data_IF_335194963938
#
_entry.id   IF_335194963938
#
_cell.length_a   1.000
_cell.length_b   1.000
_cell.length_c   1.000
_cell.angle_alpha   90.00
_cell.angle_beta   90.00
_cell.angle_gamma   90.00
#
_symmetry.space_group_name_H-M   'P 1'
#
loop_
_entity.id
_entity.type
_entity.pdbx_description
1 polymer ?
#
# COMPACT_ATOMS: atom_id res chain seq x y z
N UNK A 1 12.68 68.53 8.42
CA UNK A 1 13.19 67.60 7.34
C UNK A 1 14.02 66.23 7.20
N UNK A 2 13.64 65.48 7.92
CA UNK A 2 14.43 64.28 8.23
C UNK A 2 13.86 63.12 7.08
N UNK A 3 14.95 62.99 6.07
CA UNK A 3 14.59 61.74 4.86
C UNK A 3 14.13 60.70 5.35
N UNK A 4 12.45 60.22 5.38
CA UNK A 4 11.79 59.17 5.32
C UNK A 4 12.66 58.39 4.21
N UNK A 5 13.26 57.74 4.10
CA UNK A 5 14.04 56.59 3.58
C UNK A 5 12.62 55.61 3.29
N UNK A 6 12.03 55.74 2.06
CA UNK A 6 11.21 55.06 1.48
C UNK A 6 11.38 53.76 1.39
N UNK A 7 10.96 52.95 2.78
CA UNK A 7 10.76 51.49 2.63
C UNK A 7 10.78 51.01 1.34
N UNK A 8 11.33 50.22 0.91
CA UNK A 8 11.44 49.37 -0.81
C UNK A 8 10.12 48.52 -0.51
N UNK A 9 9.10 48.65 -1.28
CA UNK A 9 7.58 47.76 -1.16
C UNK A 9 8.18 46.56 -1.13
N UNK A 10 7.48 45.92 -0.94
CA UNK A 10 7.93 43.91 -0.18
C UNK A 10 8.60 43.34 -1.91
N UNK A 11 8.04 44.03 -2.89
CA UNK A 11 7.86 43.40 -4.39
C UNK A 11 9.12 43.82 -5.45
N UNK A 12 9.42 45.12 -4.44
CA UNK A 12 11.05 45.72 -5.08
C UNK A 12 12.67 45.47 -4.06
N UNK A 13 12.21 44.74 -3.46
CA UNK A 13 13.43 43.95 -2.35
C UNK A 13 14.00 43.01 -3.67
N UNK A 14 15.13 43.41 -3.42
CA UNK A 14 16.55 42.25 -4.15
C UNK A 14 16.12 40.57 -4.01
N UNK A 15 16.46 40.44 -2.80
CA UNK A 15 16.04 39.25 -2.26
C UNK A 15 14.66 38.55 -2.52
N UNK A 16 13.67 39.57 -2.34
CA UNK A 16 11.86 38.92 -3.01
C UNK A 16 12.13 38.27 -4.74
N UNK A 17 13.02 39.61 -5.43
CA UNK A 17 12.65 39.09 -6.93
C UNK A 17 13.86 38.05 -7.28
N UNK A 18 14.87 38.01 -6.16
CA UNK A 18 15.97 36.63 -6.63
C UNK A 18 14.98 35.19 -6.21
N UNK A 19 13.69 35.45 -4.89
CA UNK A 19 13.46 33.92 -4.75
C UNK A 19 11.88 34.06 -5.67
N UNK A 20 11.66 35.15 -6.53
CA UNK A 20 10.72 35.03 -7.37
C UNK A 20 11.39 34.36 -9.05
N UNK A 21 12.39 34.91 -9.20
CA UNK A 21 12.82 34.86 -10.53
C UNK A 21 13.05 32.96 -10.04
N UNK A 22 13.65 32.54 -9.26
CA UNK A 22 14.06 31.24 -8.85
C UNK A 22 12.61 30.19 -9.09
N UNK A 23 12.08 31.10 -7.97
CA UNK A 23 10.29 30.04 -7.98
C UNK A 23 9.65 30.26 -9.22
N UNK A 24 9.88 30.66 -10.14
CA UNK A 24 8.97 31.19 -11.37
C UNK A 24 10.06 29.77 -12.52
N UNK A 25 11.27 30.30 -12.60
CA UNK A 25 12.05 29.56 -13.30
C UNK A 25 12.32 27.74 -13.32
N UNK A 26 11.97 27.30 -11.91
CA UNK A 26 12.00 26.35 -11.37
C UNK A 26 10.72 25.27 -11.34
N UNK A 27 9.65 26.10 -10.80
CA UNK A 27 8.39 25.64 -11.69
C UNK A 27 7.30 25.97 -12.42
N UNK A 28 8.54 26.70 -13.65
CA UNK A 28 7.81 26.79 -14.80
C UNK A 28 6.27 27.81 -14.89
N UNK A 29 6.38 28.76 -13.64
CA UNK A 29 5.42 30.18 -13.82
C UNK A 29 5.30 31.03 -14.18
N UNK A 30 4.44 31.69 -15.06
CA UNK A 30 4.46 33.03 -15.13
C UNK A 30 4.81 34.05 -13.91
N UNK A 31 5.01 35.10 -14.42
CA UNK A 31 5.71 36.02 -13.36
C UNK A 31 4.25 36.58 -12.83
N UNK A 32 3.20 36.77 -13.35
CA UNK A 32 1.98 37.60 -12.94
C UNK A 32 1.42 36.32 -11.94
N UNK A 33 1.54 34.93 -12.03
CA UNK A 33 1.45 34.13 -10.96
C UNK A 33 1.71 34.32 -9.47
N UNK A 34 3.17 34.75 -9.80
CA UNK A 34 3.93 35.66 -8.55
C UNK A 34 3.20 36.59 -7.71
N UNK A 35 3.10 38.05 -8.49
CA UNK A 35 3.02 38.82 -8.13
C UNK A 35 1.55 38.86 -7.43
N UNK A 36 0.52 38.01 -7.97
CA UNK A 36 -1.00 37.78 -7.56
C UNK A 36 -0.93 37.32 -6.11
N UNK A 37 0.23 36.24 -6.01
CA UNK A 37 0.23 35.65 -4.72
C UNK A 37 0.90 36.03 -3.75
N UNK A 38 2.33 37.23 -4.30
CA UNK A 38 3.12 37.86 -3.46
C UNK A 38 1.93 39.17 -2.59
N UNK A 39 0.75 39.74 -3.54
CA UNK A 39 0.75 40.21 -2.82
C UNK A 39 -0.48 40.03 -1.37
N UNK A 40 -0.51 38.70 -0.98
CA UNK A 40 -1.33 38.45 0.16
C UNK A 40 -0.48 38.68 1.55
N UNK A 41 -0.66 39.82 2.64
CA UNK A 41 0.36 39.69 3.69
C UNK A 41 0.59 38.15 4.55
N UNK A 42 -0.07 37.11 4.18
CA UNK A 42 0.12 36.03 5.12
C UNK A 42 1.37 35.34 3.97
N UNK A 43 1.66 36.03 3.07
CA UNK A 43 2.78 35.14 1.90
C UNK A 43 3.74 36.03 2.24
N UNK A 44 4.21 37.39 2.30
CA UNK A 44 4.67 38.49 3.06
C UNK A 44 5.67 37.93 3.73
N UNK A 45 4.46 38.12 5.48
CA UNK A 45 5.10 37.53 6.35
C UNK A 45 5.89 36.53 6.43
N UNK A 46 5.44 35.13 5.97
CA UNK A 46 5.95 33.92 5.45
C UNK A 46 7.71 33.77 4.53
N UNK A 47 7.76 34.60 4.30
CA UNK A 47 9.31 34.86 3.50
C UNK A 47 10.09 36.12 4.23
N UNK A 48 9.44 37.14 5.04
CA UNK A 48 10.09 37.85 5.62
C UNK A 48 10.57 36.99 6.97
N UNK A 49 9.62 35.91 7.70
CA UNK A 49 9.98 35.06 8.41
C UNK A 49 11.64 33.65 7.87
N UNK A 50 11.17 34.10 6.98
CA UNK A 50 12.34 32.82 6.17
C UNK A 50 13.72 33.46 6.28
N UNK A 51 13.44 35.38 5.61
CA UNK A 51 14.78 35.67 5.95
C UNK A 51 15.30 35.72 6.96
N UNK A 52 14.56 35.99 8.28
CA UNK A 52 14.99 36.23 9.11
C UNK A 52 15.26 35.18 10.41
N UNK A 53 14.21 34.13 10.38
CA UNK A 53 14.24 32.85 11.54
C UNK A 53 14.55 31.56 11.02
N UNK A 54 13.54 31.40 10.08
CA UNK A 54 13.02 30.15 9.50
C UNK A 54 14.40 29.49 8.70
N UNK A 55 14.32 28.40 8.78
CA UNK A 55 15.23 27.58 8.37
C UNK A 55 15.08 26.94 6.37
N UNK A 56 13.75 26.91 6.40
CA UNK A 56 13.41 26.15 5.19
C UNK A 56 12.17 27.08 4.72
N UNK A 57 11.64 27.29 3.51
CA UNK A 57 10.61 27.45 3.11
C UNK A 57 9.86 26.78 1.50
N UNK A 58 8.52 26.18 1.77
CA UNK A 58 8.47 25.24 0.57
C UNK A 58 7.25 25.94 -0.29
N UNK A 59 7.26 25.92 -1.84
CA UNK A 59 6.33 26.80 -2.96
C UNK A 59 5.65 25.52 -3.32
N UNK A 60 4.39 25.53 -3.63
CA UNK A 60 3.62 24.73 -4.44
C UNK A 60 2.60 25.34 -5.38
N UNK A 61 2.62 24.66 -6.71
CA UNK A 61 1.36 25.93 -7.65
C UNK A 61 0.14 24.42 -7.94
N UNK A 62 -0.83 24.45 -7.27
CA UNK A 62 -1.45 23.00 -7.38
C UNK A 62 -1.98 23.24 -8.92
N UNK A 63 -2.28 24.56 -9.62
CA UNK A 63 -3.43 24.68 -11.03
C UNK A 63 -2.50 25.34 -11.73
N UNK A 64 -1.24 25.91 -11.56
CA UNK A 64 -0.41 27.09 -12.16
C UNK A 64 -0.63 28.49 -12.32
N UNK A 65 -1.96 28.93 -11.44
CA UNK A 65 -2.77 29.48 -11.91
C UNK A 65 -2.56 30.71 -10.27
N UNK A 66 -2.59 29.69 -9.09
CA UNK A 66 -1.87 30.25 -7.71
C UNK A 66 -0.60 29.39 -7.04
N UNK A 67 0.17 30.33 -6.08
CA UNK A 67 1.56 29.84 -5.92
C UNK A 67 1.16 30.01 -4.29
N UNK A 68 0.71 29.08 -3.92
CA UNK A 68 0.96 28.82 -2.21
C UNK A 68 2.54 28.56 -1.79
N UNK A 69 2.57 29.31 -0.58
CA UNK A 69 4.08 29.10 0.05
C UNK A 69 4.03 28.47 1.47
N UNK A 70 4.42 27.81 2.07
CA UNK A 70 3.95 26.96 3.51
C UNK A 70 5.37 26.80 4.05
N UNK A 71 5.70 26.66 5.37
CA UNK A 71 6.90 26.43 6.59
C UNK A 71 6.69 24.62 6.50
N UNK A 72 5.29 24.16 5.99
CA UNK A 72 5.76 22.76 5.80
C UNK A 72 5.21 22.21 4.02
N UNK A 73 5.56 20.67 3.61
CA UNK A 73 5.42 20.64 2.66
C UNK A 73 3.65 20.29 2.62
N UNK A 74 3.43 20.84 1.39
CA UNK A 74 1.79 21.25 1.51
C UNK A 74 1.05 19.72 0.87
N UNK A 75 0.21 18.91 1.92
CA UNK A 75 -0.45 17.85 1.77
C UNK A 75 -1.17 17.86 0.59
N UNK A 76 -2.04 19.05 0.03
CA UNK A 76 -2.51 18.98 -1.26
C UNK A 76 -1.65 19.07 -2.55
N UNK A 77 -0.45 19.02 -2.46
CA UNK A 77 0.71 19.68 -3.75
C UNK A 77 0.56 18.41 -4.25
N UNK A 78 0.18 18.62 -5.55
CA UNK A 78 -0.05 17.31 -6.79
C UNK A 78 0.62 16.89 -7.64
N UNK A 79 1.85 17.69 -7.92
CA UNK A 79 2.90 17.37 -8.96
C UNK A 79 4.36 17.89 -8.26
N UNK A 80 4.98 19.28 -8.11
CA UNK A 80 6.19 19.65 -7.81
C UNK A 80 5.95 20.85 -6.58
N UNK A 81 6.95 20.38 -5.22
CA UNK A 81 7.55 21.35 -4.28
C UNK A 81 8.80 21.93 -4.89
N UNK A 82 8.70 23.23 -4.78
CA UNK A 82 10.06 23.20 -4.29
C UNK A 82 10.52 24.11 -3.42
N UNK A 83 11.73 23.49 -2.30
CA UNK A 83 11.89 24.09 -1.34
C UNK A 83 13.05 24.95 -1.66
N UNK A 84 13.40 25.80 -0.90
CA UNK A 84 14.56 26.75 -0.60
C UNK A 84 14.47 26.75 1.24
N UNK A 85 16.00 26.00 1.42
CA UNK A 85 16.69 25.88 2.67
C UNK A 85 18.10 26.97 2.63
N UNK A 86 18.06 27.44 4.14
CA UNK A 86 19.56 27.93 4.16
C UNK A 86 20.75 27.03 4.87
N UNK A 87 22.06 27.33 3.47
CA UNK A 87 23.05 26.75 4.09
C UNK A 87 23.74 26.94 6.00
N UNK A 88 22.96 27.96 6.52
CA UNK A 88 23.49 28.21 7.86
C UNK A 88 22.00 28.87 8.46
N UNK A 89 21.26 27.59 9.35
CA UNK A 89 20.53 28.38 9.99
C UNK A 89 20.18 29.60 11.00
N UNK A 90 21.26 29.83 11.46
CA UNK A 90 21.24 30.90 11.93
C UNK A 90 22.25 32.28 11.21
N UNK A 91 22.32 32.38 10.20
CA UNK A 91 22.75 33.29 9.60
C UNK A 91 21.21 34.00 8.68
N UNK A 92 20.91 35.19 9.06
CA UNK A 92 19.81 35.85 8.51
C UNK A 92 20.25 36.19 7.03
N UNK A 93 18.96 36.48 5.98
CA UNK A 93 19.00 36.38 4.70
C UNK A 93 19.08 37.99 4.05
N UNK A 94 20.49 38.73 3.94
CA UNK A 94 20.65 39.89 3.58
C UNK A 94 20.79 40.27 2.25
N UNK A 95 20.24 41.63 1.51
CA UNK A 95 20.46 42.23 0.42
C UNK A 95 22.08 41.33 -0.10
N UNK A 96 22.55 41.23 0.94
CA UNK A 96 24.37 40.82 0.19
C UNK A 96 24.80 39.57 0.42
N UNK A 97 24.20 38.58 0.93
CA UNK A 97 24.49 37.34 1.45
C UNK A 97 22.99 36.53 0.08
N UNK A 98 22.17 36.93 -0.25
CA UNK A 98 20.93 36.23 -0.70
C UNK A 98 21.44 35.17 -1.67
N UNK A 99 22.25 34.99 -2.49
CA UNK A 99 22.90 34.37 -3.84
C UNK A 99 23.83 33.09 -3.49
N UNK A 100 24.61 33.23 -1.97
CA UNK A 100 25.52 32.40 -1.73
C UNK A 100 25.06 31.09 -0.52
N UNK A 101 23.66 31.86 0.20
CA UNK A 101 23.31 31.78 1.46
C UNK A 101 22.13 30.13 0.81
N UNK A 102 21.71 30.24 0.38
CA UNK A 102 20.47 29.86 -0.14
C UNK A 102 20.52 28.38 -1.08
N UNK A 103 20.25 27.28 -0.89
CA UNK A 103 19.71 25.82 -1.19
C UNK A 103 18.27 26.05 -1.78
N UNK A 104 18.32 25.23 -3.21
CA UNK A 104 17.26 25.15 -3.92
C UNK A 104 17.12 23.78 -4.57
N UNK A 105 16.16 23.03 -3.76
CA UNK A 105 15.69 21.57 -4.14
C UNK A 105 13.91 21.33 -4.90
N UNK A 106 13.74 20.56 -5.54
CA UNK A 106 12.69 19.95 -6.35
C UNK A 106 12.26 19.02 -5.67
N UNK A 107 11.10 18.87 -5.25
CA UNK A 107 10.44 17.56 -4.42
C UNK A 107 9.60 17.29 -5.57
N UNK A 108 9.72 16.27 -5.94
CA UNK A 108 8.58 15.36 -6.95
C UNK A 108 7.60 14.47 -5.51
N UNK A 109 6.13 14.41 -5.68
CA UNK A 109 5.35 14.10 -5.18
C UNK A 109 5.00 12.59 -5.84
N UNK A 110 4.70 11.32 -5.35
CA UNK A 110 5.28 11.05 -3.85
C UNK A 110 6.78 11.03 -3.79
N UNK A 111 7.17 11.43 -2.21
CA UNK A 111 8.56 11.91 -2.05
C UNK A 111 9.45 10.59 -2.17
N UNK A 112 8.68 9.27 -1.29
CA UNK A 112 9.83 8.15 -1.12
C UNK A 112 10.52 7.34 -2.56
N UNK A 113 9.61 7.47 -3.81
CA UNK A 113 10.46 6.96 -5.19
C UNK A 113 11.51 8.17 -5.21
N UNK A 114 11.10 9.07 -5.30
CA UNK A 114 12.25 10.46 -5.50
C UNK A 114 13.66 9.83 -4.45
N UNK A 115 13.03 9.61 -3.34
CA UNK A 115 14.44 9.43 -2.14
C UNK A 115 14.98 8.83 -2.78
N UNK A 116 14.57 7.08 -3.03
CA UNK A 116 15.00 6.20 -3.97
C UNK A 116 15.78 6.18 -4.53
N UNK A 117 15.52 6.89 -5.54
CA UNK A 117 16.41 7.48 -7.00
C UNK A 117 17.70 8.14 -6.91
N UNK A 118 17.35 8.92 -5.69
CA UNK A 118 18.60 10.06 -5.42
C UNK A 118 19.45 9.19 -4.35
N UNK A 119 19.28 8.51 -3.78
CA UNK A 119 20.09 7.63 -2.86
C UNK A 119 20.66 6.34 -3.86
N UNK A 120 20.00 5.75 -4.95
CA UNK A 120 20.27 4.49 -6.07
C UNK A 120 21.58 5.30 -6.86
N UNK A 121 20.87 6.26 -7.51
CA UNK A 121 21.57 7.11 -8.53
C UNK A 121 22.78 8.35 -8.65
N UNK A 122 22.49 9.04 -7.42
CA UNK A 122 23.55 10.01 -6.98
C UNK A 122 24.33 9.76 -5.47
N UNK A 123 23.23 9.15 -4.65
CA UNK A 123 24.69 9.18 -2.96
C UNK A 123 24.95 7.88 -3.09
N UNK A 124 24.68 6.91 -3.97
CA UNK A 124 25.41 5.84 -3.70
C UNK A 124 26.59 5.64 -4.85
N UNK A 125 26.71 5.91 -6.12
CA UNK A 125 28.02 6.25 -7.00
C UNK A 125 28.93 7.12 -5.92
N UNK A 126 28.43 8.40 -5.48
CA UNK A 126 29.69 9.49 -4.88
C UNK A 126 29.76 8.71 -3.83
N UNK A 127 29.07 8.17 -3.13
CA UNK A 127 29.70 7.36 -1.79
C UNK A 127 30.86 6.42 -1.86
N UNK A 128 30.30 5.26 -3.43
CA UNK A 128 30.86 4.29 -3.47
C UNK A 128 32.30 4.22 -4.37
N UNK A 129 32.01 5.27 -5.07
CA UNK A 129 33.46 4.96 -5.91
C UNK A 129 34.76 5.16 -5.90
N UNK A 130 35.47 4.75 -5.88
CA UNK A 130 37.33 4.66 -5.83
C UNK A 130 37.54 5.78 -5.80
N UNK A 131 37.20 6.69 -6.68
CA UNK A 131 38.12 8.14 -7.44
C UNK A 131 37.92 8.97 -6.22
N UNK A 132 36.50 9.23 -5.67
CA UNK A 132 36.16 9.77 -4.95
C UNK A 132 36.68 10.09 -3.78
N UNK A 133 37.83 8.81 -2.75
CA UNK A 133 37.90 8.72 -1.79
C UNK A 133 39.89 8.49 -1.59
N UNK A 134 40.49 9.14 -2.43
CA UNK A 134 41.83 8.71 -2.45
C UNK A 134 42.30 9.60 -1.41
N UNK A 135 42.19 9.95 -0.44
CA UNK A 135 42.17 9.74 1.12
C UNK A 135 41.63 9.09 2.23
N UNK A 136 40.67 8.31 1.86
CA UNK A 136 40.09 7.59 3.13
C UNK A 136 40.94 6.59 3.03
N UNK A 137 41.13 5.72 4.20
CA UNK A 137 41.85 4.73 4.60
C UNK A 137 40.54 3.82 4.27
N UNK A 138 41.36 2.15 3.37
CA UNK A 138 40.20 1.24 2.83
C UNK A 138 39.47 0.52 3.96
N UNK A 139 39.52 0.63 5.79
CA UNK A 139 38.48 0.34 6.54
C UNK A 139 36.96 1.53 6.80
N UNK A 140 37.87 2.48 6.20
CA UNK A 140 36.31 3.42 6.30
C UNK A 140 35.43 3.58 4.71
N UNK A 141 36.19 3.40 4.20
CA UNK A 141 35.51 3.13 2.76
C UNK A 141 34.66 1.64 2.60
N UNK A 142 35.00 0.63 3.19
CA UNK A 142 34.44 -0.10 3.38
C UNK A 142 33.30 -0.63 4.00
N UNK A 143 33.43 0.61 5.24
CA UNK A 143 32.25 0.76 6.10
C UNK A 143 31.18 1.77 5.66
N UNK A 144 31.79 2.77 4.70
CA UNK A 144 30.86 3.68 3.92
C UNK A 144 29.78 2.91 2.94
N UNK A 145 30.78 2.10 1.95
CA UNK A 145 30.05 1.10 1.26
C UNK A 145 29.08 0.19 1.98
N UNK A 146 29.56 -0.17 2.75
CA UNK A 146 28.33 -1.39 3.41
C UNK A 146 26.74 -0.53 4.13
N UNK A 147 27.15 0.75 4.62
CA UNK A 147 26.34 1.52 4.81
C UNK A 147 25.32 1.89 3.80
N UNK A 148 26.01 2.08 2.29
CA UNK A 148 24.60 2.55 1.42
C UNK A 148 24.29 1.09 1.26
N UNK A 149 25.15 0.26 1.15
CA UNK A 149 24.02 -1.05 0.13
C UNK A 149 23.09 -1.63 1.56
N UNK A 150 23.32 -1.20 2.75
CA UNK A 150 22.35 -0.86 3.36
C UNK A 150 20.89 -0.02 3.63
N UNK A 151 21.38 0.87 2.82
CA UNK A 151 20.11 2.05 2.67
C UNK A 151 19.75 1.46 1.36
N UNK A 152 20.37 1.64 0.46
CA UNK A 152 19.87 1.21 -0.88
C UNK A 152 18.70 -0.31 -0.78
N UNK A 153 19.46 -1.04 0.22
CA UNK A 153 18.70 -2.51 0.49
C UNK A 153 17.09 -2.15 1.15
N UNK A 154 16.97 -1.37 1.95
CA UNK A 154 15.81 -0.79 3.04
C UNK A 154 15.40 -0.39 2.24
N UNK A 155 15.16 1.16 1.18
CA UNK A 155 14.82 2.03 0.31
C UNK A 155 13.92 1.24 -0.58
N UNK A 156 14.82 0.38 -1.24
CA UNK A 156 14.06 -0.66 -2.14
C UNK A 156 12.79 -1.42 -1.77
N UNK A 157 12.90 -2.24 -0.44
CA UNK A 157 11.85 -2.82 0.09
C UNK A 157 10.81 -1.78 0.70
N UNK A 158 11.40 -0.59 1.37
CA UNK A 158 9.98 0.42 1.51
C UNK A 158 9.37 1.17 0.27
N UNK A 159 9.97 0.63 -0.88
CA UNK A 159 9.62 1.57 -2.17
C UNK A 159 8.39 0.40 -2.88
N UNK A 160 8.92 -0.72 -2.85
CA UNK A 160 8.28 -2.00 -2.61
C UNK A 160 6.99 -2.16 -2.01
N UNK A 161 6.83 -1.93 -0.76
CA UNK A 161 5.85 -1.79 0.55
C UNK A 161 4.82 -0.60 -0.02
N UNK A 162 5.36 0.50 -0.36
CA UNK A 162 4.30 1.25 -0.54
C UNK A 162 3.31 1.18 -2.19
N UNK A 163 4.10 0.54 -2.81
CA UNK A 163 3.62 -0.30 -4.24
C UNK A 163 2.97 -1.50 -3.91
N UNK A 164 2.84 -2.03 -2.59
CA UNK A 164 2.22 -3.46 -2.68
C UNK A 164 2.57 -4.11 -2.98
N UNK A 165 3.96 -4.26 -3.37
CA UNK A 165 5.29 -5.19 -3.92
C UNK A 165 6.03 -6.02 -2.85
N UNK A 166 6.32 -6.94 -3.14
CA UNK A 166 7.73 -7.89 -2.43
C UNK A 166 8.97 -7.05 -2.64
N UNK A 167 9.81 -6.72 -2.37
CA UNK A 167 10.97 -6.66 -3.02
C UNK A 167 11.64 -7.30 -1.95
N UNK A 168 12.86 -8.51 -2.32
CA UNK A 168 14.16 -9.33 -1.74
C UNK A 168 14.78 -8.17 -1.91
N UNK A 169 15.67 -7.76 -1.11
CA UNK A 169 16.79 -6.73 -1.01
C UNK A 169 18.07 -7.72 -1.64
N UNK A 170 18.22 -7.34 -3.33
CA UNK A 170 19.34 -7.69 -4.05
C UNK A 170 20.66 -7.50 -3.94
N UNK A 171 21.27 -8.23 -3.68
CA UNK A 171 23.09 -7.22 -3.74
C UNK A 171 23.05 -6.63 -5.26
N UNK A 172 24.18 -5.75 -5.36
CA UNK A 172 24.40 -5.02 -6.14
C UNK A 172 25.03 -5.41 -7.67
N UNK A 173 24.32 -5.97 -8.39
CA UNK A 173 25.13 -6.99 -9.90
C UNK A 173 26.46 -6.43 -9.81
N UNK A 174 27.22 -4.92 -9.86
CA UNK A 174 28.39 -4.85 -9.91
C UNK A 174 29.38 -5.27 -8.86
N UNK A 175 29.07 -4.78 -7.54
CA UNK A 175 29.82 -5.66 -6.45
C UNK A 175 29.58 -7.29 -6.08
N UNK A 176 28.69 -7.63 -7.14
CA UNK A 176 28.90 -9.08 -6.64
C UNK A 176 29.70 -10.28 -8.15
N UNK A 177 29.66 -9.41 -9.66
CA UNK A 177 29.96 -10.23 -10.68
C UNK A 177 31.73 -9.52 -11.02
N UNK A 178 32.57 -8.70 -10.13
CA UNK A 178 33.74 -8.32 -9.08
C UNK A 178 33.87 -10.04 -8.44
N UNK A 179 33.37 -9.85 -7.71
CA UNK A 179 33.63 -10.90 -6.57
C UNK A 179 33.44 -12.53 -7.20
N UNK A 180 32.65 -12.34 -7.94
CA UNK A 180 32.38 -13.90 -8.50
C UNK A 180 33.39 -14.26 -9.37
N UNK A 181 33.94 -13.22 -10.14
CA UNK A 181 35.12 -13.34 -11.62
C UNK A 181 36.07 -13.82 -10.37
N UNK A 182 36.45 -13.29 -9.14
CA UNK A 182 37.51 -13.49 -8.48
C UNK A 182 37.58 -14.98 -8.06
N UNK A 183 36.55 -15.33 -7.60
CA UNK A 183 36.04 -16.75 -6.64
C UNK A 183 36.59 -17.75 -7.97
N UNK A 184 36.21 -17.79 -9.01
CA UNK A 184 36.67 -19.05 -10.29
C UNK A 184 38.65 -19.14 -9.88
N UNK A 185 39.02 -18.03 -9.62
CA UNK A 185 40.34 -17.89 -9.22
C UNK A 185 41.50 -17.97 -7.95
N UNK A 186 40.60 -18.34 -7.10
CA UNK A 186 41.52 -18.27 -5.70
C UNK A 186 40.82 -18.77 -4.31
N UNK A 187 41.09 -20.18 -4.18
CA UNK A 187 41.30 -20.79 -3.14
C UNK A 187 41.45 -19.73 -1.40
N UNK A 188 41.02 -19.23 -1.05
CA UNK A 188 41.17 -18.35 0.17
C UNK A 188 40.59 -17.25 1.32
N UNK A 189 40.86 -17.48 2.07
CA UNK A 189 39.84 -17.01 3.29
C UNK A 189 38.82 -15.76 2.97
N UNK A 190 39.03 -15.07 1.60
CA UNK A 190 38.34 -14.20 0.71
C UNK A 190 36.84 -14.98 0.70
N UNK A 191 36.96 -16.59 1.00
CA UNK A 191 35.79 -17.18 0.13
C UNK A 191 34.68 -17.66 1.41
N UNK A 192 35.63 -17.01 3.17
CA UNK A 192 34.57 -17.32 3.83
C UNK A 192 33.55 -16.29 4.46
N UNK A 193 34.39 -14.92 4.20
CA UNK A 193 33.47 -13.75 3.75
C UNK A 193 32.28 -13.50 3.35
N UNK A 194 33.00 -13.89 1.61
CA UNK A 194 31.82 -13.95 0.77
C UNK A 194 30.16 -14.95 1.49
N UNK A 195 30.71 -16.17 1.88
CA UNK A 195 30.30 -16.90 2.33
C UNK A 195 28.86 -16.93 3.26
N UNK A 196 29.22 -15.75 4.03
CA UNK A 196 28.71 -15.10 5.39
C UNK A 196 27.69 -13.88 4.98
N UNK A 197 27.65 -13.30 3.89
CA UNK A 197 27.27 -12.69 3.73
C UNK A 197 25.90 -12.71 2.38
N UNK A 198 26.45 -14.05 1.74
CA UNK A 198 25.60 -14.83 1.40
C UNK A 198 24.16 -15.77 2.01
N UNK A 199 24.53 -16.34 3.22
CA UNK A 199 24.14 -16.86 3.72
C UNK A 199 23.22 -16.01 4.78
N UNK A 200 24.09 -14.84 5.42
CA UNK A 200 23.19 -13.73 5.71
C UNK A 200 21.62 -13.19 4.73
N UNK A 201 22.13 -13.09 4.10
CA UNK A 201 20.84 -12.30 2.90
C UNK A 201 19.91 -13.80 2.72
N UNK A 202 20.37 -15.29 2.56
CA UNK A 202 19.36 -16.37 2.29
C UNK A 202 18.61 -16.23 3.89
N UNK A 203 19.17 -16.27 4.99
CA UNK A 203 18.46 -16.24 6.10
C UNK A 203 17.51 -14.85 6.30
N UNK A 204 18.06 -13.67 6.05
CA UNK A 204 16.90 -12.86 5.76
C UNK A 204 15.93 -12.93 5.16
N UNK A 205 15.87 -12.82 3.54
CA UNK A 205 15.20 -13.67 2.83
C UNK A 205 14.48 -14.15 3.59
N UNK A 206 14.39 -15.52 3.98
CA UNK A 206 13.82 -16.92 4.25
C UNK A 206 12.90 -15.92 5.65
N UNK A 207 13.29 -14.78 6.71
CA UNK A 207 12.21 -14.70 7.04
C UNK A 207 11.20 -13.72 6.33
N UNK A 208 11.69 -13.00 5.67
CA UNK A 208 10.53 -12.30 4.76
C UNK A 208 9.41 -13.14 3.82
N UNK A 209 10.25 -13.78 3.37
CA UNK A 209 9.35 -14.71 2.69
C UNK A 209 8.37 -15.64 2.94
N UNK A 210 8.70 -16.20 4.89
CA UNK A 210 7.96 -17.00 5.65
C UNK A 210 6.82 -16.13 6.13
N UNK A 211 7.22 -14.60 6.20
CA UNK A 211 6.41 -13.58 7.18
C UNK A 211 5.07 -13.65 6.12
N UNK A 212 5.20 -13.54 4.20
CA UNK A 212 4.53 -13.60 3.70
C UNK A 212 3.44 -14.17 3.34
N UNK A 213 4.18 -15.39 3.38
CA UNK A 213 3.53 -16.66 3.08
C UNK A 213 2.07 -17.41 4.42
N UNK A 214 2.99 -16.77 5.63
CA UNK A 214 1.84 -16.57 6.88
C UNK A 214 0.79 -15.64 6.94
N UNK A 215 0.41 -14.61 6.05
CA UNK A 215 -0.57 -13.77 5.91
C UNK A 215 -1.54 -14.70 5.33
N UNK A 216 -3.30 -14.42 5.87
CA UNK A 216 -3.87 -14.72 5.57
C UNK A 216 -5.30 -14.09 5.88
N UNK A 217 -6.22 -14.13 4.99
CA UNK A 217 -7.40 -13.08 4.94
C UNK A 217 -8.12 -13.42 5.83
N UNK A 218 -8.52 -14.37 6.73
CA UNK A 218 -9.23 -14.43 7.99
C UNK A 218 -8.46 -13.08 8.95
N UNK A 219 -7.32 -12.57 8.83
CA UNK A 219 -6.53 -11.33 9.93
C UNK A 219 -7.12 -10.14 9.60
N UNK A 220 -8.03 -9.98 8.31
CA UNK A 220 -8.49 -8.82 8.48
C UNK A 220 -9.99 -8.94 8.89
N UNK A 221 -10.09 -10.21 9.10
CA UNK A 221 -11.85 -10.06 10.07
C UNK A 221 -11.06 -9.85 11.95
N UNK A 222 -9.98 -10.61 11.82
CA UNK A 222 -9.75 -10.51 13.31
C UNK A 222 -9.01 -8.94 13.41
N UNK A 223 -8.88 -8.04 12.86
CA UNK A 223 -8.46 -6.67 12.94
C UNK A 223 -9.94 -5.91 13.50
N UNK A 224 -11.05 -6.38 13.96
CA UNK A 224 -12.36 -5.62 13.85
C UNK A 224 -13.09 -5.12 12.73
N UNK A 225 -12.06 -5.00 11.56
CA UNK A 225 -12.53 -4.48 10.23
C UNK A 225 -13.86 -5.36 9.86
N UNK A 226 -15.16 -4.71 9.14
CA UNK A 226 -16.00 -5.67 8.43
C UNK A 226 -15.95 -5.45 6.50
N UNK A 227 -14.86 -6.30 6.67
CA UNK A 227 -14.98 -6.43 4.79
C UNK A 227 -16.00 -7.18 4.26
N UNK A 228 -16.35 -6.84 2.96
CA UNK A 228 -17.36 -7.55 2.26
C UNK A 228 -16.40 -8.41 1.38
N UNK A 229 -17.20 -9.32 0.65
CA UNK A 229 -16.47 -10.32 -0.50
C UNK A 229 -15.42 -9.95 -1.23
N UNK A 230 -15.10 -8.64 -2.05
CA UNK A 230 -14.25 -8.00 -2.82
C UNK A 230 -12.85 -7.87 -2.31
N UNK A 231 -12.86 -8.28 -0.57
CA UNK A 231 -11.77 -8.08 -0.03
C UNK A 231 -10.86 -9.39 0.15
N UNK A 232 -11.66 -10.89 -0.02
CA UNK A 232 -11.44 -12.01 0.09
C UNK A 232 -10.68 -11.78 -1.75
N UNK A 233 -11.34 -11.40 -2.60
CA UNK A 233 -11.02 -11.25 -3.95
C UNK A 233 -9.73 -10.61 -4.02
N UNK A 234 -9.84 -9.28 -3.76
CA UNK A 234 -8.50 -8.04 -3.65
C UNK A 234 -7.05 -9.14 -3.29
N UNK A 235 -7.35 -9.43 -1.98
CA UNK A 235 -6.29 -10.40 -1.37
C UNK A 235 -5.83 -11.97 -2.12
N UNK A 236 -6.37 -12.25 -2.74
CA UNK A 236 -5.85 -13.30 -3.47
C UNK A 236 -5.28 -13.07 -5.06
N UNK A 237 -5.82 -11.87 -5.53
CA UNK A 237 -5.21 -11.09 -6.54
C UNK A 237 -3.87 -10.44 -6.36
N UNK A 238 -3.97 -9.89 -5.17
CA UNK A 238 -2.63 -9.39 -4.26
C UNK A 238 -1.55 -10.49 -4.26
N UNK A 239 -2.16 -11.30 -3.43
CA UNK A 239 -1.58 -12.61 -3.25
C UNK A 239 -0.47 -13.04 -4.27
N UNK A 240 -0.89 -13.20 -5.27
CA UNK A 240 -1.08 -14.26 -6.83
C UNK A 240 0.37 -13.23 -7.00
N UNK A 241 0.27 -12.00 -7.08
CA UNK A 241 0.84 -10.93 -7.78
C UNK A 241 2.44 -10.35 -7.43
N UNK A 242 1.87 -10.65 -5.93
CA UNK A 242 3.05 -10.81 -4.90
C UNK A 242 4.05 -11.64 -5.12
N UNK A 243 3.75 -12.89 -5.05
CA UNK A 243 4.29 -13.94 -5.01
C UNK A 243 4.81 -14.29 -6.83
N UNK A 244 4.74 -13.84 -7.50
CA UNK A 244 4.88 -13.97 -8.50
C UNK A 244 6.26 -12.90 -9.06
N UNK A 245 5.99 -11.98 -8.59
CA UNK A 245 7.04 -11.30 -8.23
C UNK A 245 8.12 -11.60 -7.47
N UNK A 246 8.12 -11.89 -6.44
CA UNK A 246 8.97 -12.92 -5.38
C UNK A 246 9.65 -14.04 -6.38
N UNK A 247 8.82 -15.22 -7.33
CA UNK A 247 9.64 -15.92 -7.67
C UNK A 247 10.30 -15.68 -9.00
N UNK A 248 9.88 -14.26 -9.63
CA UNK A 248 10.68 -14.34 -10.44
C UNK A 248 12.00 -13.15 -10.18
N UNK A 249 11.52 -12.64 -9.30
CA UNK A 249 12.82 -12.01 -8.19
C UNK A 249 14.30 -13.32 -7.72
N UNK A 250 13.91 -14.33 -7.42
CA UNK A 250 14.10 -15.90 -6.63
C UNK A 250 14.98 -16.63 -8.00
N UNK A 251 14.44 -16.03 -9.16
CA UNK A 251 14.73 -17.12 -10.61
C UNK A 251 15.48 -15.94 -11.13
N UNK A 252 16.04 -14.82 -10.64
CA UNK A 252 17.40 -13.94 -11.53
C UNK A 252 18.63 -14.51 -11.33
N UNK A 253 19.24 -14.34 -11.98
CA UNK A 253 20.82 -14.28 -12.70
C UNK A 253 21.21 -14.42 -11.28
N UNK A 254 21.30 -12.93 -10.33
CA UNK A 254 22.62 -12.74 -9.18
C UNK A 254 22.05 -14.37 -8.46
N UNK A 255 20.75 -14.53 -7.98
CA UNK A 255 20.62 -15.72 -7.03
C UNK A 255 20.73 -16.92 -7.43
N UNK A 256 20.48 -17.62 -9.04
CA UNK A 256 21.52 -18.32 -9.23
C UNK A 256 22.76 -18.34 -8.75
N UNK A 257 23.30 -17.18 -9.36
CA UNK A 257 24.69 -17.26 -9.00
C UNK A 257 25.33 -17.70 -7.24
N UNK A 258 24.42 -16.89 -6.54
CA UNK A 258 24.37 -16.92 -4.95
C UNK A 258 24.13 -18.44 -4.55
N UNK A 259 23.26 -19.11 -5.47
CA UNK A 259 23.05 -20.82 -4.96
C UNK A 259 23.81 -21.54 -5.30
N UNK A 260 24.96 -21.45 -6.74
CA UNK A 260 25.91 -22.28 -7.16
C UNK A 260 26.96 -21.81 -6.42
N UNK A 261 27.38 -20.72 -5.76
CA UNK A 261 28.35 -20.51 -5.24
C UNK A 261 28.39 -21.23 -3.78
N UNK A 262 26.54 -21.29 -2.73
CA UNK A 262 26.85 -22.22 -1.61
C UNK A 262 27.24 -23.56 -2.36
N UNK A 263 26.59 -23.82 -2.91
CA UNK A 263 26.98 -25.24 -3.59
C UNK A 263 28.33 -25.67 -3.81
N UNK A 264 28.86 -24.66 -4.33
CA UNK A 264 30.50 -25.09 -4.75
C UNK A 264 30.94 -24.83 -2.79
N UNK A 265 30.63 -24.34 -2.22
CA UNK A 265 31.39 -24.01 -1.19
C UNK A 265 30.82 -25.25 0.26
N UNK A 266 29.81 -25.57 -0.10
CA UNK A 266 29.58 -26.89 0.58
C UNK A 266 28.37 -26.13 1.85
N UNK A 267 27.71 -25.38 1.54
CA UNK A 267 27.11 -24.29 2.77
C UNK A 267 26.26 -24.94 3.40
N UNK A 268 25.92 -25.30 4.69
CA UNK A 268 24.44 -25.86 5.25
C UNK A 268 23.35 -24.73 4.51
N UNK A 269 23.55 -23.58 4.08
CA UNK A 269 22.21 -22.86 3.70
C UNK A 269 22.12 -23.14 2.08
N UNK A 270 22.32 -23.86 1.25
CA UNK A 270 22.12 -24.34 0.17
C UNK A 270 20.85 -24.98 -0.23
N UNK A 271 20.66 -26.02 0.93
CA UNK A 271 19.58 -26.57 0.92
C UNK A 271 18.27 -25.66 1.42
N UNK A 272 18.59 -24.95 1.96
CA UNK A 272 17.55 -23.51 2.92
C UNK A 272 16.76 -22.80 1.83
N UNK A 273 17.83 -22.23 0.83
CA UNK A 273 17.51 -21.47 -0.08
C UNK A 273 16.37 -21.98 -1.57
N UNK A 274 16.84 -23.78 -1.98
CA UNK A 274 16.12 -24.58 -2.74
C UNK A 274 14.96 -24.63 -2.05
N UNK A 275 14.55 -25.02 -0.75
CA UNK A 275 13.58 -25.85 0.19
C UNK A 275 12.47 -23.98 -0.14
N UNK A 276 12.91 -22.52 0.06
CA UNK A 276 12.67 -21.44 0.28
C UNK A 276 12.17 -21.29 -1.32
N UNK A 277 12.95 -21.67 -2.47
CA UNK A 277 12.34 -21.27 -3.69
C UNK A 277 11.17 -22.51 -3.91
N UNK A 278 11.39 -23.64 -3.79
CA UNK A 278 10.30 -24.63 -3.47
C UNK A 278 8.90 -24.13 -2.66
N UNK A 279 8.45 -23.63 -1.57
CA UNK A 279 7.76 -22.98 -0.74
C UNK A 279 6.81 -21.82 -1.46
N UNK A 280 7.82 -21.09 -2.28
CA UNK A 280 7.06 -19.63 -2.60
C UNK A 280 6.57 -20.37 -4.21
N UNK A 281 7.34 -21.39 -4.90
CA UNK A 281 6.58 -21.77 -6.05
C UNK A 281 5.30 -22.52 -5.69
N UNK A 282 5.15 -23.32 -4.72
CA UNK A 282 3.79 -24.18 -4.39
C UNK A 282 2.84 -23.34 -3.99
N UNK A 283 3.04 -22.33 -3.37
CA UNK A 283 2.68 -21.16 -2.88
C UNK A 283 1.77 -19.91 -3.95
N UNK A 284 2.70 -19.92 -4.98
CA UNK A 284 2.14 -19.32 -6.69
C UNK A 284 0.81 -20.10 -6.46
N UNK A 285 1.52 -21.18 -6.82
CA UNK A 285 -0.02 -22.44 -7.97
C UNK A 285 -1.20 -22.11 -6.43
N UNK A 286 -1.11 -22.48 -5.36
CA UNK A 286 -2.21 -22.06 -4.41
C UNK A 286 -3.13 -20.70 -4.90
N UNK A 287 -2.10 -19.49 -4.82
CA UNK A 287 -2.23 -18.72 -4.57
C UNK A 287 -3.00 -18.36 -6.39
N UNK A 288 -2.77 -19.06 -7.39
CA UNK A 288 -3.19 -18.87 -9.32
C UNK A 288 -4.48 -19.69 -9.58
N UNK A 289 -4.68 -20.84 -8.75
CA UNK A 289 -5.61 -21.62 -8.90
C UNK A 289 -6.78 -21.04 -7.90
N UNK A 290 -6.28 -20.53 -6.73
CA UNK A 290 -7.43 -20.09 -6.11
C UNK A 290 -7.79 -18.58 -6.96
N UNK A 291 -7.47 -17.96 -7.34
CA UNK A 291 -7.67 -16.56 -7.96
C UNK A 291 -8.60 -16.89 -9.19
N UNK A 292 -7.96 -17.41 -9.91
CA UNK A 292 -8.82 -18.29 -11.03
C UNK A 292 -10.05 -18.79 -10.86
N UNK A 293 -10.39 -19.43 -9.74
CA UNK A 293 -11.71 -19.83 -9.24
C UNK A 293 -12.46 -18.92 -8.49
N UNK A 294 -11.98 -17.81 -7.95
CA UNK A 294 -12.92 -16.50 -7.37
C UNK A 294 -13.17 -15.55 -8.37
N UNK A 295 -12.61 -15.74 -9.47
CA UNK A 295 -13.03 -14.50 -10.95
C UNK A 295 -14.41 -15.17 -11.44
N UNK A 296 -15.07 -15.90 -11.02
CA UNK A 296 -16.90 -16.12 -11.60
C UNK A 296 -17.54 -14.73 -10.38
N UNK A 297 -16.89 -14.91 -9.40
CA UNK A 297 -17.46 -13.93 -8.00
C UNK A 297 -17.64 -12.70 -8.39
N UNK A 298 -16.57 -12.08 -8.94
CA UNK A 298 -16.18 -10.91 -9.05
C UNK A 298 -17.62 -9.79 -9.47
N UNK A 299 -17.87 -10.89 -10.99
CA UNK A 299 -19.13 -10.39 -11.75
C UNK A 299 -20.05 -10.68 -11.19
N UNK A 300 -20.77 -11.26 -10.37
CA UNK A 300 -21.64 -11.82 -9.42
C UNK A 300 -21.83 -10.29 -8.09
N UNK A 301 -20.67 -10.22 -7.76
CA UNK A 301 -20.34 -9.23 -6.55
C UNK A 301 -20.83 -7.94 -7.29
N UNK A 302 -20.16 -7.65 -8.05
CA UNK A 302 -20.05 -6.28 -8.81
C UNK A 302 -21.51 -5.90 -9.34
N UNK A 303 -22.40 -7.16 -9.52
CA UNK A 303 -23.75 -7.05 -9.78
C UNK A 303 -24.42 -6.85 -9.00
N UNK A 304 -24.50 -7.39 -7.35
CA UNK A 304 -25.19 -7.24 -6.60
C UNK A 304 -24.93 -5.84 -6.02
N UNK A 305 -23.71 -5.54 -5.86
CA UNK A 305 -23.38 -3.97 -5.29
C UNK A 305 -24.02 -2.87 -6.23
N UNK A 306 -24.22 -3.12 -7.65
CA UNK A 306 -24.85 -1.75 -8.47
C UNK A 306 -25.89 -1.96 -9.05
N UNK A 307 -26.95 -3.16 -8.56
CA UNK A 307 -28.66 -3.29 -9.04
C UNK A 307 -29.54 -2.95 -7.56
N UNK A 308 -28.32 -3.07 -6.36
CA UNK A 308 -29.39 -2.74 -5.39
C UNK A 308 -29.91 -3.93 -4.74
N UNK A 309 -30.69 -3.68 -3.16
CA UNK A 309 -31.04 -4.53 -2.30
C UNK A 309 -32.23 -5.31 -3.16
N UNK A 310 -33.48 -4.62 -4.13
CA UNK A 310 -34.49 -5.29 -4.00
C UNK A 310 -34.42 -6.61 -5.06
N UNK A 311 -33.18 -6.67 -5.43
CA UNK A 311 -33.12 -7.88 -6.37
C UNK A 311 -32.25 -8.64 -5.71
N UNK A 312 -31.79 -8.57 -4.70
CA UNK A 312 -30.58 -9.56 -3.82
C UNK A 312 -31.61 -10.73 -3.68
N UNK A 313 -32.77 -11.22 -3.20
CA UNK A 313 -32.86 -12.07 -3.40
C UNK A 313 -33.06 -13.44 -4.64
N UNK A 314 -33.06 -12.85 -5.43
CA UNK A 314 -32.68 -13.59 -7.08
C UNK A 314 -31.72 -14.10 -7.00
N UNK A 315 -30.79 -13.20 -6.50
CA UNK A 315 -28.84 -13.21 -6.70
C UNK A 315 -28.48 -14.48 -5.21
N UNK A 316 -28.67 -14.35 -4.51
CA UNK A 316 -28.56 -15.13 -3.58
C UNK A 316 -28.46 -16.72 -3.79
N UNK A 317 -29.40 -17.46 -4.22
CA UNK A 317 -29.02 -18.80 -5.17
C UNK A 317 -28.15 -18.57 -5.55
N UNK A 318 -27.79 -17.70 -6.73
CA UNK A 318 -26.57 -18.25 -8.03
C UNK A 318 -25.36 -17.90 -6.91
N UNK A 319 -25.24 -16.71 -6.14
CA UNK A 319 -23.96 -16.52 -5.57
C UNK A 319 -23.42 -18.14 -4.50
N UNK A 320 -24.40 -18.65 -3.73
CA UNK A 320 -24.10 -20.16 -3.20
C UNK A 320 -23.60 -20.98 -4.31
N UNK A 321 -24.54 -21.29 -5.02
CA UNK A 321 -24.14 -22.31 -6.17
C UNK A 321 -22.73 -21.85 -7.05
N UNK A 322 -22.34 -20.60 -7.14
CA UNK A 322 -20.86 -20.34 -7.39
C UNK A 322 -20.01 -20.70 -6.18
N UNK A 323 -20.04 -19.92 -4.99
CA UNK A 323 -19.68 -20.57 -3.65
C UNK A 323 -19.04 -22.47 -3.39
N UNK A 324 -20.31 -22.85 -4.24
CA UNK A 324 -20.17 -24.61 -3.94
C UNK A 324 -19.66 -25.02 -5.07
N UNK A 325 -19.65 -24.50 -6.18
CA UNK A 325 -18.78 -25.13 -7.35
C UNK A 325 -16.95 -24.61 -6.99
N UNK A 326 -16.69 -23.85 -6.48
CA UNK A 326 -15.38 -23.35 -6.01
C UNK A 326 -15.27 -24.01 -5.05
N UNK A 327 -15.67 -24.31 -3.91
CA UNK A 327 -15.73 -25.85 -2.83
C UNK A 327 -15.20 -26.73 -3.72
N UNK A 328 -16.15 -27.43 -4.17
CA UNK A 328 -15.98 -28.65 -5.14
C UNK A 328 -14.62 -29.05 -6.04
N UNK A 329 -14.19 -27.94 -6.92
CA UNK A 329 -13.50 -27.87 -7.90
C UNK A 329 -12.04 -27.30 -7.39
N UNK A 330 -12.01 -26.32 -6.76
CA UNK A 330 -10.75 -26.08 -6.04
C UNK A 330 -10.02 -26.44 -4.64
N UNK A 331 -9.54 -27.40 -5.14
CA UNK A 331 -8.77 -28.63 -3.75
C UNK A 331 -7.87 -27.21 -2.66
N UNK A 332 -7.01 -26.11 -3.23
CA UNK A 332 -6.28 -25.34 -2.54
C UNK A 332 -7.59 -24.06 -1.89
N UNK A 333 -8.84 -24.19 -2.01
CA UNK A 333 -10.00 -23.51 -1.85
C UNK A 333 -10.63 -24.43 -0.38
N UNK A 334 -10.67 -25.64 -0.73
CA UNK A 334 -11.34 -26.47 0.39
C UNK A 334 -10.82 -26.51 1.49
N UNK A 335 -10.85 -25.42 2.05
CA UNK A 335 -10.24 -25.39 3.78
C UNK A 335 -11.61 -24.21 4.67
N UNK A 336 -12.01 -25.30 5.70
CA UNK A 336 -13.32 -24.74 6.26
C UNK A 336 -12.54 -23.30 6.47
N UNK A 337 -11.37 -22.73 7.14
CA UNK A 337 -11.26 -21.11 7.67
C UNK A 337 -11.70 -20.44 6.62
N UNK A 338 -11.19 -20.82 4.94
CA UNK A 338 -11.81 -19.67 3.86
C UNK A 338 -12.99 -19.43 3.64
N UNK A 339 -13.49 -20.62 3.57
CA UNK A 339 -15.05 -20.77 3.29
C UNK A 339 -15.82 -19.80 4.23
N UNK A 340 -15.47 -20.07 5.87
CA UNK A 340 -16.11 -19.43 6.70
C UNK A 340 -15.80 -17.66 6.20
N UNK A 341 -14.49 -17.24 6.01
CA UNK A 341 -14.12 -15.93 5.86
C UNK A 341 -14.97 -15.11 4.77
N UNK A 342 -15.53 -16.32 3.68
CA UNK A 342 -16.09 -15.67 2.46
C UNK A 342 -17.68 -15.68 2.92
N UNK A 343 -18.03 -16.65 3.33
CA UNK A 343 -19.55 -16.70 4.04
C UNK A 343 -20.01 -15.36 4.97
N UNK A 344 -18.40 -15.08 5.78
CA UNK A 344 -18.37 -14.04 6.74
C UNK A 344 -18.74 -12.42 6.12
N UNK A 345 -17.76 -12.40 5.12
CA UNK A 345 -17.68 -11.48 4.06
C UNK A 345 -19.02 -11.09 3.20
N UNK A 346 -20.11 -11.86 2.84
CA UNK A 346 -21.23 -11.90 1.98
C UNK A 346 -22.11 -11.60 3.05
N UNK A 347 -22.16 -12.26 4.50
CA UNK A 347 -23.09 -11.56 5.71
C UNK A 347 -22.89 -10.24 5.90
N UNK A 348 -21.69 -9.42 5.58
CA UNK A 348 -21.35 -7.86 5.88
C UNK A 348 -22.10 -7.32 4.76
N UNK A 349 -21.82 -7.52 3.68
CA UNK A 349 -22.51 -7.10 2.33
C UNK A 349 -23.85 -6.84 2.57
N UNK A 350 -24.09 -8.03 2.79
CA UNK A 350 -25.64 -8.22 2.93
C UNK A 350 -26.48 -7.05 3.84
N UNK A 351 -25.53 -7.18 4.81
CA UNK A 351 -26.12 -6.12 6.20
C UNK A 351 -25.69 -4.92 5.70
N UNK A 352 -24.73 -4.25 4.85
CA UNK A 352 -24.52 -3.17 4.63
C UNK A 352 -25.84 -2.81 3.68
N UNK A 353 -26.21 -3.81 2.70
CA UNK A 353 -26.89 -3.19 1.60
C UNK A 353 -28.42 -3.18 2.32
N UNK A 354 -28.84 -4.09 2.99
CA UNK A 354 -29.66 -3.60 3.97
C UNK A 354 -30.07 -2.68 4.41
N UNK A 355 -28.94 -1.91 5.04
CA UNK A 355 -28.88 -0.88 6.07
C UNK A 355 -29.02 0.44 5.04
N UNK A 356 -28.72 0.43 3.86
CA UNK A 356 -28.52 1.38 2.85
C UNK A 356 -29.92 0.96 2.75
N UNK A 357 -30.79 0.18 2.18
CA UNK A 357 -32.09 0.25 1.80
C UNK A 357 -32.61 0.91 2.85
N UNK A 358 -32.55 0.14 4.06
CA UNK A 358 -34.07 1.00 5.40
C UNK A 358 -33.14 1.95 6.09
N UNK A 359 -32.39 2.85 5.25
CA UNK A 359 -32.05 4.18 6.24
C UNK A 359 -32.77 4.82 6.67
N UNK A 360 -32.86 5.63 8.07
CA UNK A 360 -33.40 6.23 8.82
C UNK A 360 -34.44 6.91 8.25
N UNK A 361 -33.81 8.30 7.47
CA UNK A 361 -34.37 8.94 6.85
C UNK A 361 -35.38 8.80 6.28
N UNK A 362 -34.93 7.48 5.24
CA UNK A 362 -36.37 7.12 4.47
C UNK A 362 -37.77 6.67 5.28
N UNK A 363 -37.24 5.33 6.44
CA UNK A 363 -38.57 4.80 7.20
C UNK A 363 -39.48 5.86 7.99
N UNK A 364 -38.69 6.92 8.06
CA UNK A 364 -39.05 8.26 8.71
C UNK A 364 -39.72 9.05 7.71
N UNK A 365 -39.53 9.02 6.45
CA UNK A 365 -40.40 9.73 5.58
C UNK A 365 -41.52 9.29 4.86
N UNK A 366 -41.18 8.04 4.69
CA UNK A 366 -42.19 7.00 3.96
C UNK A 366 -43.39 6.49 4.98
N UNK A 367 -44.57 6.03 4.59
CA UNK A 367 -45.71 5.97 5.01
C UNK A 367 -45.77 4.51 5.89
N UNK A 368 -46.40 4.22 7.10
CA UNK A 368 -45.43 3.13 8.18
C UNK A 368 -46.14 1.76 7.02
N UNK A 369 -47.04 2.11 6.21
CA UNK A 369 -47.41 0.51 5.49
C UNK A 369 -46.28 0.43 4.80
N UNK A 370 -45.32 1.26 3.92
CA UNK A 370 -44.59 1.07 2.74
C UNK A 370 -43.36 0.97 3.40
N UNK A 371 -42.90 1.54 4.84
CA UNK A 371 -41.63 0.97 5.88
C UNK A 371 -41.78 -0.15 6.25
N UNK A 372 -42.68 -0.73 6.60
CA UNK A 372 -43.13 -2.14 6.46
C UNK A 372 -43.01 -3.22 5.78
N UNK A 373 -43.31 -3.03 4.44
CA UNK A 373 -43.12 -3.77 3.20
C UNK A 373 -41.53 -3.91 3.04
N UNK A 374 -40.97 -2.71 3.37
CA UNK A 374 -39.27 -2.80 3.23
C UNK A 374 -38.91 -3.33 4.06
N UNK A 375 -39.07 -3.47 5.21
CA UNK A 375 -38.41 -4.46 6.70
C UNK A 375 -38.99 -5.99 6.15
N UNK A 376 -40.17 -6.44 5.57
CA UNK A 376 -40.04 -7.58 5.26
C UNK A 376 -39.52 -8.20 4.23
N UNK A 377 -39.46 -7.43 3.44
CA UNK A 377 -38.29 -7.51 2.46
C UNK A 377 -37.28 -7.39 2.96
N UNK A 378 -36.60 -7.39 3.58
CA UNK A 378 -35.12 -7.82 3.64
C UNK A 378 -35.33 -8.15 5.06
N UNK A 379 -36.00 -9.17 5.92
CA UNK A 379 -35.93 -10.32 6.48
C UNK A 379 -36.47 -11.33 5.78
N UNK A 380 -36.85 -11.47 4.61
CA UNK A 380 -37.05 -11.96 3.45
C UNK A 380 -35.86 -12.97 2.84
N UNK A 381 -35.22 -11.82 2.39
CA UNK A 381 -34.07 -11.81 1.61
C UNK A 381 -33.01 -12.41 3.19
N UNK A 382 -32.87 -12.05 3.99
CA UNK A 382 -32.10 -12.85 5.04
C UNK A 382 -32.14 -14.24 5.09
N UNK A 383 -33.75 -14.17 5.25
CA UNK A 383 -34.34 -15.64 5.64
C UNK A 383 -33.81 -16.16 4.32
N UNK A 384 -33.69 -16.34 2.83
CA UNK A 384 -33.23 -16.77 1.72
C UNK A 384 -31.89 -17.02 1.71
N UNK A 385 -30.88 -15.97 2.40
CA UNK A 385 -29.82 -16.65 2.78
C UNK A 385 -29.25 -17.35 3.44
N UNK A 386 -29.92 -17.20 4.56
CA UNK A 386 -29.56 -18.51 5.37
C UNK A 386 -30.42 -20.20 5.19
N UNK A 387 -30.99 -19.89 3.95
CA UNK A 387 -31.94 -21.43 3.55
C UNK A 387 -30.63 -21.79 2.24
N UNK A 388 -30.37 -20.90 1.86
CA UNK A 388 -29.69 -21.19 0.73
C UNK A 388 -27.92 -22.01 1.81
N UNK A 389 -27.67 -21.52 2.86
CA UNK A 389 -26.54 -22.22 2.50
C UNK A 389 -27.03 -23.26 3.38
N UNK A 390 -27.88 -24.24 4.35
CA UNK A 390 -28.49 -24.95 4.99
C UNK A 390 -28.63 -26.01 3.67
N UNK A 391 -29.23 -25.42 2.28
CA UNK A 391 -29.41 -26.54 1.16
C UNK A 391 -27.91 -26.81 0.81
N UNK A 392 -27.15 -25.90 0.29
CA UNK A 392 -25.40 -25.98 -0.13
C UNK A 392 -24.63 -26.78 0.92
N UNK A 393 -25.21 -26.82 2.35
CA UNK A 393 -24.38 -27.96 3.46
C UNK A 393 -25.15 -29.18 3.67
N UNK A 394 -26.15 -29.18 3.25
CA UNK A 394 -26.57 -30.56 2.98
C UNK A 394 -26.23 -31.43 1.88
N UNK A 395 -26.08 -30.21 0.29
CA UNK A 395 -25.87 -30.82 -0.45
C UNK A 395 -24.61 -31.43 -0.94
N UNK A 396 -23.55 -30.61 0.47
CA UNK A 396 -22.28 -31.18 0.42
C UNK A 396 -22.18 -32.22 1.11
N UNK A 397 -22.90 -32.20 2.36
CA UNK A 397 -22.94 -34.04 3.27
C UNK A 397 -23.36 -35.13 2.62
N UNK A 398 -24.37 -34.68 1.78
CA UNK A 398 -24.65 -35.77 0.87
C UNK A 398 -23.89 -36.55 -0.41
N UNK A 399 -23.01 -35.61 -0.41
CA UNK A 399 -21.80 -35.96 -1.24
C UNK A 399 -20.75 -36.94 -1.29
N UNK A 400 -20.57 -37.67 -1.66
CA UNK A 400 -19.52 -39.19 -1.06
C UNK A 400 -18.06 -38.30 -1.76
N UNK A 401 -18.25 -37.37 -2.29
CA UNK A 401 -16.69 -37.31 -3.01
C UNK A 401 -16.04 -35.76 -2.39
N UNK A 402 -16.84 -35.09 -1.71
CA UNK A 402 -16.35 -33.48 -1.39
C UNK A 402 -16.56 -33.53 0.03
N UNK A 403 -15.17 -32.87 0.97
CA UNK A 403 -15.39 -32.73 2.48
C UNK A 403 -16.49 -31.71 2.50
N UNK A 404 -17.12 -31.78 3.60
CA UNK A 404 -18.68 -31.38 4.41
C UNK A 404 -17.79 -30.16 4.65
N UNK A 405 -18.76 -28.96 4.78
CA UNK A 405 -18.99 -27.75 5.37
C UNK A 405 -18.75 -28.40 7.56
N UNK A 406 -18.39 -28.67 8.12
CA UNK A 406 -17.64 -28.98 8.86
C UNK A 406 -17.25 -28.03 10.19
N UNK A 407 -18.12 -27.02 10.68
CA UNK A 407 -17.45 -26.19 10.95
C UNK A 407 -18.91 -25.26 12.15
N UNK A 408 -18.91 -24.99 13.30
CA UNK A 408 -19.79 -23.91 13.78
C UNK A 408 -20.38 -23.12 13.19
N UNK A 409 -21.64 -22.96 13.03
CA UNK A 409 -22.80 -21.83 12.37
C UNK A 409 -22.73 -20.76 12.73
N UNK A 410 -22.55 -20.67 14.41
CA UNK A 410 -22.01 -19.25 15.08
C UNK A 410 -20.87 -18.68 14.40
N UNK A 411 -19.78 -19.54 14.07
CA UNK A 411 -18.45 -18.44 13.53
C UNK A 411 -19.08 -17.28 12.10
N UNK A 412 -19.88 -18.39 11.27
CA UNK A 412 -20.66 -17.48 10.08
C UNK A 412 -21.77 -16.31 10.27
N UNK A 413 -22.38 -16.90 11.48
CA UNK A 413 -23.88 -16.05 11.63
C UNK A 413 -23.97 -15.08 13.11
N UNK A 414 -23.08 -15.12 13.59
CA UNK A 414 -23.24 -14.40 14.91
C UNK A 414 -23.51 -13.13 14.77
N UNK A 415 -22.53 -12.04 14.05
CA UNK A 415 -23.40 -11.02 13.69
C UNK A 415 -24.47 -10.62 12.50
N UNK A 416 -24.88 -11.63 11.32
CA UNK A 416 -26.10 -11.73 10.79
C UNK A 416 -27.11 -11.99 11.88
N UNK A 417 -27.07 -12.86 13.06
CA UNK A 417 -28.02 -13.67 13.72
C UNK A 417 -28.61 -12.38 14.11
N UNK A 418 -27.73 -11.34 14.99
CA UNK A 418 -27.68 -10.00 15.75
C UNK A 418 -29.04 -9.02 14.95
N UNK A 419 -28.78 -8.82 13.74
CA UNK A 419 -29.13 -8.20 12.75
C UNK A 419 -30.65 -8.65 12.67
N UNK A 420 -30.32 -9.80 11.68
CA UNK A 420 -32.16 -10.26 11.69
C UNK A 420 -32.90 -10.16 12.99
N UNK A 421 -32.28 -10.71 14.06
CA UNK A 421 -33.35 -10.16 15.37
C UNK A 421 -33.84 -8.88 15.29
N UNK A 422 -32.51 -7.99 15.19
CA UNK A 422 -33.01 -6.47 15.16
C UNK A 422 -34.40 -6.43 14.17
N UNK A 423 -34.05 -6.94 12.82
CA UNK A 423 -35.55 -6.31 11.81
C UNK A 423 -36.40 -7.36 11.99
N UNK A 424 -36.53 -8.38 12.83
CA UNK A 424 -37.98 -8.93 13.39
C UNK A 424 -38.28 -8.06 14.59
N UNK A 425 -37.69 -7.60 15.50
CA UNK A 425 -38.20 -6.73 16.36
C UNK A 425 -38.71 -5.31 15.52
N UNK A 426 -38.08 -4.99 14.60
CA UNK A 426 -38.65 -3.37 13.92
C UNK A 426 -40.17 -4.00 13.01
N UNK A 427 -39.79 -5.08 12.54
CA UNK A 427 -41.34 -5.51 11.82
C UNK A 427 -42.52 -5.66 13.29
N UNK A 428 -42.37 -6.23 14.28
CA UNK A 428 -43.41 -6.25 15.19
C UNK A 428 -44.00 -4.50 15.89
N UNK A 429 -43.01 -4.02 15.61
CA UNK A 429 -43.12 -2.51 16.15
C UNK A 429 -43.62 -1.89 14.88
N UNK A 430 -43.52 -1.95 13.89
CA UNK A 430 -43.98 -1.28 12.70
C UNK A 430 -45.71 -1.67 12.57
N UNK A 431 -45.89 -3.22 12.92
CA UNK A 431 -47.10 -3.74 12.88
C UNK A 431 -47.92 -3.32 13.64
N UNK A 432 -47.06 -2.48 14.69
CA UNK A 432 -48.28 -2.14 16.35
C UNK A 432 -48.87 -0.99 15.60
N UNK A 433 -48.04 -0.06 15.23
CA UNK A 433 -48.41 1.10 14.53
C UNK A 433 -49.58 1.47 13.61
N UNK A 434 -49.11 0.51 12.53
CA UNK A 434 -50.12 0.60 11.31
C UNK A 434 -51.50 -0.26 11.57
N UNK A 435 -51.33 -1.31 12.50
CA UNK A 435 -52.54 -1.42 13.13
C UNK A 435 -53.74 -0.38 14.08
N UNK A 436 -52.57 0.34 14.70
CA UNK A 436 -53.52 1.64 15.79
C UNK A 436 -53.58 2.69 15.29
N UNK A 437 -53.22 2.88 13.97
CA UNK A 437 -53.53 4.02 12.67
C UNK A 437 -54.77 3.96 12.06
#
# INVERSE_FOLDING_TARGET
MSDEESVPSFLEDVRVKFVENKVCGLLTLESQTWRTSAVGEDFQKLLEDFFETEAVVYFSSPNKVVLVASKEVPPDAQNKVLYIHKKRKDVPISCENYRTTLLFGLLSLPPLPQLSRVIEQVCAPLLTHDQNHHTWPNVIRNDVARHIESICSKTSVVQGQILGETVLPMPTAASWKEKAHDHFRMHNNKDRALAHCIETQVINWSHLIQKKLKEDSADFMKTGCKPGPSAELKFWASRRSNLESICHQLHSPVVEMMESMLEVMDSSYHPTIKILIGNVSNALIEAQDIDLYLQPLNEQLSQLENKGFVHMEKYIPALFHTAFLIWTNCQYYQKPARIVVLLQELCNLLIEQASAYLSADLLLRHDPEESLQMVKRVIKALSVFKQCYQTQKERLANQDKSTPWDFPAAMIFSHFSQFFRRMLQLEVRSHLVVTSS
#
